data_IF_807534688431
#
_entry.id   IF_807534688431
#
_cell.length_a   1.000
_cell.length_b   1.000
_cell.length_c   1.000
_cell.angle_alpha   90.00
_cell.angle_beta   90.00
_cell.angle_gamma   90.00
#
_symmetry.space_group_name_H-M   'P 1'
#
loop_
_entity.id
_entity.type
_entity.pdbx_description
1 polymer ?
#
# COMPACT_ATOMS: atom_id res chain seq x y z
N UNK A 1 -12.92 -23.81 -0.89
CA UNK A 1 -13.80 -23.10 0.57
C UNK A 1 -13.18 -21.72 0.70
N UNK A 2 -14.01 -20.42 0.16
CA UNK A 2 -13.38 -18.89 0.48
C UNK A 2 -14.09 -19.33 2.06
N UNK A 3 -12.96 -18.80 3.25
CA UNK A 3 -12.55 -18.57 4.44
C UNK A 3 -13.77 -17.06 4.59
N UNK A 4 -15.25 -17.49 5.58
CA UNK A 4 -15.62 -16.43 6.02
C UNK A 4 -15.11 -15.23 6.91
N UNK A 5 -14.51 -14.20 6.84
CA UNK A 5 -13.33 -13.71 7.98
C UNK A 5 -14.56 -13.47 9.05
N UNK A 6 -15.71 -13.21 8.99
CA UNK A 6 -16.49 -13.06 10.08
C UNK A 6 -16.42 -13.95 11.07
N UNK A 7 -17.04 -14.92 10.51
CA UNK A 7 -16.87 -16.30 11.20
C UNK A 7 -15.45 -16.69 12.16
N UNK A 8 -14.76 -16.62 11.11
CA UNK A 8 -12.90 -16.63 12.21
C UNK A 8 -12.63 -15.52 12.85
N UNK A 9 -13.12 -14.35 12.66
CA UNK A 9 -13.18 -13.28 13.93
C UNK A 9 -13.94 -13.43 14.76
N UNK A 10 -15.50 -13.81 14.88
CA UNK A 10 -16.15 -14.56 16.32
C UNK A 10 -15.55 -15.34 16.97
N UNK A 11 -15.10 -16.66 16.01
CA UNK A 11 -14.41 -17.62 16.53
C UNK A 11 -12.76 -17.24 17.34
N UNK A 12 -12.01 -17.04 16.77
CA UNK A 12 -11.28 -16.05 17.49
C UNK A 12 -11.48 -14.71 19.01
N UNK A 13 -12.31 -14.08 18.76
CA UNK A 13 -12.86 -13.52 19.73
C UNK A 13 -13.33 -14.52 21.18
N UNK A 14 -14.53 -15.17 20.96
CA UNK A 14 -14.84 -16.80 21.70
C UNK A 14 -13.70 -16.92 22.61
N UNK A 15 -12.30 -17.57 22.10
CA UNK A 15 -11.09 -17.45 22.46
C UNK A 15 -9.84 -16.91 22.97
N UNK A 16 -10.61 -15.19 23.12
CA UNK A 16 -9.35 -14.35 23.21
C UNK A 16 -8.06 -14.40 22.58
N UNK A 17 -8.03 -14.65 21.59
CA UNK A 17 -6.97 -14.58 20.05
C UNK A 17 -7.30 -13.39 19.62
N UNK A 18 -5.84 -12.67 19.08
CA UNK A 18 -6.54 -11.84 18.29
C UNK A 18 -6.56 -11.96 16.70
N UNK A 19 -7.52 -10.78 16.11
CA UNK A 19 -7.88 -11.10 14.85
C UNK A 19 -7.91 -9.37 14.17
N UNK A 20 -8.46 -9.86 13.53
CA UNK A 20 -8.33 -8.22 12.29
C UNK A 20 -9.51 -7.34 13.14
N UNK A 21 -9.26 -5.97 12.87
CA UNK A 21 -10.59 -5.28 13.25
C UNK A 21 -11.85 -5.55 12.43
N UNK A 22 -13.17 -5.46 13.07
CA UNK A 22 -14.08 -5.08 12.00
C UNK A 22 -14.30 -3.93 11.94
N UNK A 23 -14.90 -3.41 11.18
CA UNK A 23 -15.28 -1.88 10.75
C UNK A 23 -17.05 -1.83 9.96
N UNK A 24 -17.62 -1.23 11.02
CA UNK A 24 -18.85 -0.66 10.48
C UNK A 24 -19.23 0.77 10.13
N UNK A 25 -20.06 0.47 9.16
CA UNK A 25 -19.55 2.28 8.52
C UNK A 25 -21.44 2.40 8.62
N UNK A 26 -21.91 3.14 9.79
CA UNK A 26 -23.12 3.31 10.05
C UNK A 26 -24.04 4.40 9.93
N UNK A 27 -25.25 4.84 9.76
CA UNK A 27 -25.76 5.95 9.59
C UNK A 27 -25.89 6.61 10.64
N UNK A 28 -25.71 8.06 10.69
CA UNK A 28 -25.48 9.22 11.85
C UNK A 28 -27.05 8.51 13.19
N UNK A 29 -28.34 8.64 12.43
CA UNK A 29 -29.59 8.15 13.46
C UNK A 29 -29.00 6.72 14.51
N UNK A 30 -28.19 5.78 13.63
CA UNK A 30 -28.38 4.32 13.80
C UNK A 30 -27.29 4.22 15.01
N UNK A 31 -26.46 5.01 14.97
CA UNK A 31 -24.87 5.01 15.05
C UNK A 31 -24.98 4.40 17.14
N UNK A 32 -25.71 4.92 17.83
CA UNK A 32 -25.81 5.29 19.04
C UNK A 32 -26.30 4.05 19.19
N UNK A 33 -27.59 3.81 18.58
CA UNK A 33 -28.19 2.06 18.85
C UNK A 33 -27.33 0.58 18.69
N UNK A 34 -26.38 1.03 17.05
CA UNK A 34 -25.61 -0.20 17.60
C UNK A 34 -24.76 -0.21 18.06
N UNK A 35 -24.01 1.02 18.53
CA UNK A 35 -22.87 1.08 19.72
C UNK A 35 -23.11 0.30 20.89
N UNK A 36 -24.06 0.99 21.43
CA UNK A 36 -24.83 -0.08 22.23
C UNK A 36 -25.38 -1.19 22.24
N UNK A 37 -26.02 -1.63 21.51
CA UNK A 37 -26.47 -3.39 20.87
C UNK A 37 -24.67 -3.89 21.26
N UNK A 38 -23.85 -3.78 20.67
CA UNK A 38 -22.83 -3.85 20.58
C UNK A 38 -21.65 -4.21 21.95
N UNK A 39 -21.87 -2.58 22.91
CA UNK A 39 -21.06 -2.79 24.13
C UNK A 39 -21.58 -4.05 24.98
N UNK A 40 -23.08 -3.75 24.90
CA UNK A 40 -24.24 -4.65 25.86
C UNK A 40 -23.37 -6.49 26.04
N UNK A 41 -22.37 -6.66 24.05
CA UNK A 41 -22.19 -8.09 23.88
C UNK A 41 -21.01 -8.12 24.46
N UNK A 42 -19.82 -7.11 25.26
CA UNK A 42 -18.85 -7.04 25.86
C UNK A 42 -19.16 -7.55 27.06
N UNK A 43 -18.65 -8.23 28.14
CA UNK A 43 -18.66 -8.93 28.99
C UNK A 43 -19.71 -10.35 29.18
N UNK A 44 -19.92 -11.13 28.86
CA UNK A 44 -20.38 -12.40 28.98
C UNK A 44 -19.50 -13.73 28.19
N UNK A 45 -18.55 -13.58 27.52
CA UNK A 45 -17.64 -14.94 27.03
C UNK A 45 -17.09 -14.83 25.92
N UNK A 46 -16.83 -13.39 25.59
CA UNK A 46 -15.62 -13.04 24.61
C UNK A 46 -15.30 -11.33 25.22
N UNK A 47 -13.74 -11.10 25.03
CA UNK A 47 -13.42 -10.11 25.30
C UNK A 47 -13.10 -9.12 23.81
N UNK A 48 -13.86 -8.08 23.62
CA UNK A 48 -13.34 -6.72 22.19
C UNK A 48 -13.81 -5.63 22.59
N UNK A 49 -12.73 -4.99 22.03
CA UNK A 49 -13.07 -3.22 22.35
C UNK A 49 -14.01 -2.58 21.39
N UNK A 50 -14.66 -1.76 21.85
CA UNK A 50 -15.49 -1.32 20.90
C UNK A 50 -15.46 0.54 20.94
N UNK A 51 -15.14 0.58 19.78
CA UNK A 51 -14.97 2.22 19.47
C UNK A 51 -15.77 3.18 18.98
N UNK A 52 -16.05 4.06 18.67
CA UNK A 52 -17.11 4.51 18.09
C UNK A 52 -16.53 5.71 17.38
N UNK A 53 -16.66 6.10 16.32
CA UNK A 53 -16.16 7.57 16.16
C UNK A 53 -17.29 8.55 15.25
N UNK A 54 -17.82 9.69 16.04
CA UNK A 54 -19.03 10.41 15.85
C UNK A 54 -17.94 11.73 15.83
N UNK A 55 -19.00 12.89 15.40
CA UNK A 55 -18.38 14.33 15.56
C UNK A 55 -17.85 14.91 16.92
N UNK A 56 -18.11 13.77 18.25
CA UNK A 56 -17.69 14.41 19.70
C UNK A 56 -16.83 13.90 20.30
N UNK A 57 -16.06 12.21 19.64
CA UNK A 57 -15.35 11.62 20.31
C UNK A 57 -13.97 11.13 19.63
N UNK A 58 -13.34 11.39 19.54
CA UNK A 58 -11.56 10.92 18.76
C UNK A 58 -10.94 9.90 19.84
N UNK A 59 -11.68 9.53 20.53
CA UNK A 59 -10.09 8.82 21.18
C UNK A 59 -10.55 7.26 20.83
N UNK A 60 -9.56 7.03 19.41
CA UNK A 60 -9.37 5.76 18.96
C UNK A 60 -8.28 5.40 19.57
N UNK A 61 -8.40 4.53 21.19
CA UNK A 61 -7.34 3.51 21.85
C UNK A 61 -7.26 2.58 20.96
N UNK A 62 -5.93 2.64 20.53
CA UNK A 62 -5.38 0.85 19.50
C UNK A 62 -5.58 -0.43 20.83
N UNK A 63 -6.30 -1.19 21.00
CA UNK A 63 -6.11 -1.74 22.06
C UNK A 63 -5.33 -3.50 21.19
N UNK A 64 -4.68 -4.51 21.97
CA UNK A 64 -4.33 -5.16 21.37
C UNK A 64 -5.34 -6.50 21.03
N UNK A 65 -6.42 -6.51 21.83
CA UNK A 65 -7.74 -7.17 21.58
C UNK A 65 -8.16 -6.89 20.31
N UNK A 66 -9.09 -8.11 19.86
CA UNK A 66 -10.04 -8.05 18.70
C UNK A 66 -10.70 -6.59 19.37
N UNK A 67 -11.03 -5.99 18.13
CA UNK A 67 -11.62 -4.53 18.08
C UNK A 67 -13.09 -4.61 17.13
N UNK A 68 -13.74 -3.86 17.61
CA UNK A 68 -15.01 -3.30 16.78
C UNK A 68 -15.35 -1.85 16.48
N UNK A 69 -14.51 -1.00 15.63
CA UNK A 69 -14.67 0.15 15.30
C UNK A 69 -16.19 0.55 14.53
N UNK A 70 -16.62 1.60 14.86
CA UNK A 70 -18.15 2.11 13.87
C UNK A 70 -17.81 3.74 13.86
N UNK A 71 -18.47 3.57 12.72
CA UNK A 71 -17.52 4.85 12.12
C UNK A 71 -19.02 5.41 11.33
N UNK A 72 -19.43 6.71 11.50
CA UNK A 72 -20.37 7.60 10.70
C UNK A 72 -20.08 7.53 9.23
N UNK A 73 -21.10 7.41 8.73
CA UNK A 73 -21.50 7.89 7.71
C UNK A 73 -21.22 9.22 7.19
N UNK A 74 -20.72 9.34 5.83
CA UNK A 74 -20.13 10.92 5.66
C UNK A 74 -19.14 11.60 6.70
N UNK A 75 -18.27 10.65 7.13
CA UNK A 75 -17.01 11.31 8.15
C UNK A 75 -16.03 11.82 6.87
N UNK A 76 -15.90 12.77 6.74
CA UNK A 76 -14.82 13.29 5.93
C UNK A 76 -13.17 13.28 6.77
N UNK A 77 -13.36 13.02 8.07
CA UNK A 77 -12.73 13.16 9.14
C UNK A 77 -11.18 12.57 8.62
N UNK A 78 -9.63 13.01 8.41
CA UNK A 78 -8.77 11.64 8.75
C UNK A 78 -8.66 10.99 9.71
N UNK A 79 -8.67 9.78 10.15
CA UNK A 79 -8.55 9.19 11.70
C UNK A 79 -6.94 8.87 11.37
N UNK A 80 -6.64 9.74 11.96
CA UNK A 80 -4.75 9.23 12.62
C UNK A 80 -4.44 8.12 12.87
N UNK A 81 -5.28 7.81 13.84
CA UNK A 81 -4.96 6.03 14.32
C UNK A 81 -5.35 4.98 13.90
N UNK A 82 -6.13 5.22 12.58
CA UNK A 82 -6.70 4.01 11.57
C UNK A 82 -5.66 3.07 11.04
N UNK A 83 -4.61 4.00 10.64
CA UNK A 83 -3.29 3.66 9.77
C UNK A 83 -2.92 2.90 10.62
N UNK A 84 -2.75 2.92 12.22
CA UNK A 84 -2.19 2.14 13.12
C UNK A 84 -3.04 0.58 13.13
N UNK A 85 -4.25 1.34 13.45
CA UNK A 85 -5.34 -0.14 13.51
C UNK A 85 -5.91 -1.22 12.47
N UNK A 86 -5.08 -0.58 11.10
CA UNK A 86 -5.62 -1.29 9.98
C UNK A 86 -4.80 -2.21 10.13
N UNK A 87 -3.46 -2.55 10.38
CA UNK A 87 -2.17 -2.58 10.02
C UNK A 87 -2.30 -4.70 10.12
N UNK A 88 -3.20 -5.01 10.82
CA UNK A 88 -3.72 -6.36 10.90
C UNK A 88 -4.56 -6.66 9.86
N UNK A 89 -4.94 -5.78 9.06
CA UNK A 89 -6.01 -6.23 8.21
C UNK A 89 -7.77 -5.44 8.85
N UNK A 90 -8.61 -5.85 8.08
CA UNK A 90 -9.60 -5.46 8.50
C UNK A 90 -11.14 -6.08 7.85
N UNK A 91 -12.01 -6.30 8.59
CA UNK A 91 -13.49 -6.84 7.57
C UNK A 91 -14.41 -5.24 7.30
N UNK A 92 -14.78 -5.35 6.58
CA UNK A 92 -15.65 -3.52 6.49
C UNK A 92 -17.09 -3.95 5.70
N UNK A 93 -17.76 -3.40 6.69
CA UNK A 93 -19.23 -4.08 6.38
C UNK A 93 -19.75 -2.45 6.07
N UNK A 94 -21.25 -2.17 5.64
CA UNK A 94 -21.74 -0.35 5.78
C UNK A 94 -23.52 -1.34 4.84
N UNK A 95 -23.50 -2.20 4.63
CA UNK A 95 -24.64 -2.19 4.35
C UNK A 95 -25.34 -2.95 5.76
N UNK A 96 -26.47 -2.00 6.11
CA UNK A 96 -27.56 -1.97 7.08
C UNK A 96 -28.29 -3.15 7.39
N UNK A 97 -28.59 -4.01 6.48
CA UNK A 97 -28.59 -5.35 6.90
C UNK A 97 -27.62 -6.42 7.64
N UNK A 98 -26.19 -6.51 6.55
CA UNK A 98 -24.82 -7.20 7.18
C UNK A 98 -24.77 -6.74 8.43
N UNK A 99 -24.97 -5.51 8.99
CA UNK A 99 -24.28 -4.90 10.15
C UNK A 99 -25.69 -5.33 11.41
N UNK A 100 -26.67 -5.40 11.27
CA UNK A 100 -27.75 -6.35 11.67
C UNK A 100 -27.86 -7.55 12.01
N UNK A 101 -27.11 -8.69 10.93
CA UNK A 101 -26.88 -9.52 10.98
C UNK A 101 -25.67 -10.03 11.70
N UNK A 102 -24.66 -9.28 11.47
CA UNK A 102 -23.76 -9.36 12.86
C UNK A 102 -24.11 -9.12 13.98
N UNK A 103 -24.57 -8.60 14.42
CA UNK A 103 -24.42 -8.11 15.78
C UNK A 103 -25.55 -9.25 16.04
N UNK A 104 -26.67 -9.69 15.20
CA UNK A 104 -27.67 -11.19 15.88
C UNK A 104 -26.31 -12.44 15.93
N UNK A 105 -25.83 -11.90 14.93
CA UNK A 105 -24.38 -13.36 14.90
C UNK A 105 -23.61 -13.46 16.41
N UNK A 106 -22.93 -12.46 16.32
CA UNK A 106 -22.12 -11.91 17.62
C UNK A 106 -23.61 -12.44 18.96
N UNK A 107 -24.28 -11.89 19.14
CA UNK A 107 -25.85 -12.55 20.13
C UNK A 107 -25.41 -13.69 20.25
N UNK A 108 -26.00 -14.66 19.35
CA UNK A 108 -26.54 -15.89 18.93
C UNK A 108 -25.22 -16.94 18.83
N UNK A 109 -23.92 -16.14 19.27
CA UNK A 109 -23.03 -17.05 18.62
C UNK A 109 -23.32 -17.96 17.30
N UNK A 110 -24.37 -17.69 16.42
CA UNK A 110 -24.43 -18.48 15.56
C UNK A 110 -23.79 -17.75 14.31
N UNK A 111 -22.82 -19.08 13.37
CA UNK A 111 -21.74 -18.67 12.94
C UNK A 111 -22.30 -18.77 11.76
N UNK A 112 -23.75 -19.92 11.71
CA UNK A 112 -24.34 -20.08 9.92
C UNK A 112 -24.83 -18.54 9.28
N UNK A 113 -25.33 -18.15 10.22
CA UNK A 113 -25.70 -16.68 10.17
C UNK A 113 -24.98 -15.71 8.53
N UNK A 114 -23.15 -15.55 9.41
CA UNK A 114 -22.19 -15.14 8.85
C UNK A 114 -22.04 -15.15 7.34
N UNK A 115 -22.62 -16.53 6.99
CA UNK A 115 -22.52 -16.69 5.38
C UNK A 115 -23.30 -15.69 4.72
N UNK A 116 -24.46 -15.07 4.84
CA UNK A 116 -25.41 -14.04 4.21
C UNK A 116 -25.03 -12.15 4.86
N UNK A 117 -23.55 -12.24 5.41
CA UNK A 117 -23.45 -10.91 5.25
C UNK A 117 -21.82 -10.44 4.50
N UNK A 118 -22.86 -9.24 3.71
CA UNK A 118 -21.82 -8.48 2.46
C UNK A 118 -20.52 -7.50 3.51
N UNK A 119 -19.51 -7.75 3.69
CA UNK A 119 -18.36 -7.33 3.49
C UNK A 119 -17.23 -7.44 2.53
N UNK A 120 -16.38 -6.56 2.86
CA UNK A 120 -15.18 -6.12 2.24
C UNK A 120 -14.15 -6.78 3.08
N UNK A 121 -12.84 -7.30 2.08
CA UNK A 121 -11.88 -7.58 3.16
C UNK A 121 -10.44 -6.47 2.78
N UNK A 122 -9.82 -5.70 4.31
CA UNK A 122 -8.77 -5.02 4.24
C UNK A 122 -7.43 -5.94 4.21
N UNK A 123 -6.61 -6.48 3.67
CA UNK A 123 -5.58 -7.13 4.08
C UNK A 123 -4.43 -6.93 3.30
N UNK A 124 -3.39 -7.34 3.71
CA UNK A 124 -2.56 -7.37 2.93
C UNK A 124 -1.99 -8.61 1.79
N UNK A 125 -2.07 -8.13 0.71
CA UNK A 125 -1.47 -8.62 -0.49
C UNK A 125 -0.77 -8.78 -0.65
N UNK A 126 0.06 -9.73 -1.92
CA UNK A 126 1.68 -9.72 -2.47
C UNK A 126 1.51 -8.40 -3.52
N UNK A 127 2.53 -7.80 -3.26
CA UNK A 127 3.21 -6.26 -3.92
C UNK A 127 3.41 -6.88 -5.60
N UNK A 128 4.03 -7.52 -5.53
CA UNK A 128 4.50 -8.03 -6.62
C UNK A 128 3.36 -8.54 -8.01
N UNK A 129 2.39 -9.69 -6.95
CA UNK A 129 1.43 -10.17 -7.46
C UNK A 129 0.32 -9.15 -8.31
N UNK A 130 0.02 -7.88 -7.40
CA UNK A 130 -0.40 -7.13 -7.88
C UNK A 130 0.30 -5.85 -8.60
N UNK A 131 1.33 -5.94 -8.67
CA UNK A 131 2.55 -4.77 -9.55
C UNK A 131 2.62 -5.77 -11.05
N UNK A 132 2.75 -7.00 -10.76
CA UNK A 132 2.97 -7.63 -11.93
C UNK A 132 1.35 -7.68 -13.54
N UNK A 133 0.01 -7.91 -12.57
CA UNK A 133 -1.30 -7.53 -12.85
C UNK A 133 -1.92 -6.54 -13.47
N UNK A 134 -1.49 -5.48 -14.74
CA UNK A 134 -1.17 -4.85 -15.43
C UNK A 134 -2.55 -4.61 -15.82
N UNK A 135 -3.02 -5.54 -16.02
CA UNK A 135 -4.92 -5.47 -16.58
C UNK A 135 -5.97 -5.01 -15.50
N UNK A 136 -5.65 -5.13 -14.18
CA UNK A 136 -6.44 -5.28 -13.54
C UNK A 136 -6.05 -3.91 -12.68
N UNK A 137 -5.11 -3.36 -12.55
CA UNK A 137 -3.90 -2.49 -11.56
C UNK A 137 -4.81 -0.91 -11.21
N UNK A 138 -5.38 -0.73 -12.29
CA UNK A 138 -6.25 0.80 -11.99
C UNK A 138 -7.53 0.14 -11.81
N UNK A 139 -8.05 -1.00 -11.65
CA UNK A 139 -9.33 -0.80 -11.09
C UNK A 139 -9.05 -1.31 -9.60
N UNK A 140 -7.82 -1.82 -9.36
CA UNK A 140 -7.83 -2.50 -8.04
C UNK A 140 -7.40 -1.64 -7.14
N UNK A 141 -6.22 -0.31 -7.59
CA UNK A 141 -5.94 0.70 -7.20
C UNK A 141 -7.03 1.52 -6.66
N UNK A 142 -8.04 1.95 -7.91
CA UNK A 142 -9.28 2.85 -7.69
C UNK A 142 -10.08 2.31 -6.40
N UNK A 143 -10.40 0.74 -6.49
CA UNK A 143 -11.36 0.34 -5.24
C UNK A 143 -10.63 0.13 -4.03
N UNK A 144 -9.01 0.05 -4.12
CA UNK A 144 -8.44 0.06 -2.58
C UNK A 144 -8.61 1.37 -1.52
N UNK A 145 -8.42 2.41 -3.06
CA UNK A 145 -8.23 3.83 -2.33
C UNK A 145 -9.15 4.38 -1.71
N UNK A 146 -10.65 3.64 -2.36
CA UNK A 146 -12.01 3.91 -1.76
C UNK A 146 -12.22 3.44 -0.87
N UNK A 147 -11.97 2.42 -0.39
CA UNK A 147 -11.99 1.12 1.11
C UNK A 147 -11.45 1.84 2.04
N UNK A 148 -10.25 2.82 1.45
CA UNK A 148 -9.82 3.45 2.51
C UNK A 148 -10.06 4.44 2.71
N UNK A 149 -10.39 5.18 2.10
CA UNK A 149 -11.23 6.86 2.16
C UNK A 149 -12.77 6.73 3.15
N UNK A 150 -13.39 5.18 3.03
CA UNK A 150 -14.79 5.23 3.37
C UNK A 150 -14.37 5.17 5.03
N UNK A 151 -13.24 4.29 5.36
CA UNK A 151 -12.83 4.50 6.40
C UNK A 151 -11.69 5.43 7.38
N UNK A 152 -11.55 6.67 6.63
CA UNK A 152 -11.06 7.22 6.54
C UNK A 152 -9.54 7.91 6.87
N UNK A 153 -8.95 6.93 6.21
CA UNK A 153 -7.31 6.99 5.57
C UNK A 153 -6.88 7.32 4.58
N UNK A 154 -7.13 8.89 3.89
CA UNK A 154 -6.53 9.33 2.93
C UNK A 154 -4.82 8.97 2.60
N UNK A 155 -4.66 8.10 1.49
CA UNK A 155 -3.58 7.55 0.90
C UNK A 155 -2.79 8.92 0.42
N UNK A 156 -4.05 9.26 -0.76
CA UNK A 156 -3.30 9.97 -1.63
C UNK A 156 -3.13 11.47 -1.63
N UNK A 157 -1.45 11.47 -2.10
CA UNK A 157 -1.17 13.27 -1.61
C UNK A 157 -1.01 14.25 -3.08
N UNK A 158 -1.90 13.60 -3.87
CA UNK A 158 -1.92 14.20 -5.29
C UNK A 158 -4.26 13.72 -6.19
N UNK A 159 -3.71 14.79 -6.75
CA UNK A 159 -5.44 14.48 -7.40
C UNK A 159 -5.19 13.10 -7.98
N UNK A 160 -6.45 12.73 -8.62
CA UNK A 160 -6.29 11.63 -8.75
C UNK A 160 -6.45 11.06 -10.15
N UNK A 161 -6.35 12.19 -10.98
CA UNK A 161 -5.62 12.44 -12.13
C UNK A 161 -4.25 12.07 -12.51
N UNK A 162 -3.05 12.51 -11.49
CA UNK A 162 -1.96 12.72 -11.21
C UNK A 162 -1.74 10.65 -11.42
N UNK A 163 -2.26 10.12 -10.38
CA UNK A 163 -2.14 8.67 -10.23
C UNK A 163 -2.66 8.28 -11.93
N UNK A 164 -3.90 8.24 -12.28
CA UNK A 164 -4.08 7.81 -13.44
C UNK A 164 -2.95 7.88 -14.19
N UNK A 165 -2.50 9.05 -14.83
CA UNK A 165 -1.57 9.33 -15.90
C UNK A 165 -0.52 8.12 -15.74
N UNK A 166 0.35 8.37 -14.47
CA UNK A 166 1.73 7.53 -13.87
C UNK A 166 1.05 6.30 -14.19
N UNK A 167 -0.19 5.94 -13.88
CA UNK A 167 -0.67 4.40 -14.08
C UNK A 167 -0.64 3.96 -15.40
N UNK A 168 -1.02 4.45 -16.62
CA UNK A 168 -1.45 4.61 -17.59
C UNK A 168 0.08 4.74 -18.55
N UNK A 169 1.11 5.35 -17.99
CA UNK A 169 2.27 5.29 -18.38
C UNK A 169 3.18 3.92 -18.33
N UNK A 170 3.20 3.56 -16.37
CA UNK A 170 3.72 2.00 -16.18
C UNK A 170 2.84 1.31 -17.12
N UNK A 171 1.67 0.78 -17.31
CA UNK A 171 1.20 -0.04 -17.86
C UNK A 171 1.84 -0.01 -19.38
N UNK A 172 2.20 0.67 -20.30
CA UNK A 172 2.10 1.01 -21.19
C UNK A 172 4.34 0.85 -21.43
N UNK A 173 4.90 1.19 -20.60
CA UNK A 173 6.54 1.22 -21.28
C UNK A 173 7.12 0.54 -19.43
N UNK A 174 6.60 -0.02 -18.63
CA UNK A 174 7.02 -0.74 -17.93
C UNK A 174 8.08 0.41 -16.80
N UNK A 175 7.45 1.56 -16.85
CA UNK A 175 8.59 2.53 -15.74
C UNK A 175 7.50 3.29 -15.22
N UNK A 176 7.75 2.80 -14.00
CA UNK A 176 6.41 3.84 -12.53
C UNK A 176 7.10 5.08 -12.02
N UNK A 177 6.29 5.97 -12.01
CA UNK A 177 6.54 7.08 -10.62
C UNK A 177 6.76 6.58 -8.88
N UNK A 178 8.05 6.77 -8.31
CA UNK A 178 8.15 6.29 -7.21
C UNK A 178 7.11 7.05 -6.58
N UNK A 179 6.33 7.64 -6.39
CA UNK A 179 5.15 8.38 -5.68
C UNK A 179 3.79 7.30 -6.12
N UNK A 180 3.79 6.68 -7.32
CA UNK A 180 2.74 5.88 -7.41
C UNK A 180 2.87 4.57 -7.02
N UNK A 181 4.21 3.92 -7.09
CA UNK A 181 4.70 2.40 -6.66
C UNK A 181 4.82 2.56 -5.11
N UNK A 182 5.44 3.72 -4.61
CA UNK A 182 4.96 3.67 -3.30
C UNK A 182 4.25 3.45 -2.58
N UNK A 183 3.03 4.38 -2.88
CA UNK A 183 1.13 4.37 -2.17
C UNK A 183 0.86 2.98 -2.42
N UNK A 184 1.35 2.46 -4.02
CA UNK A 184 0.64 0.79 -4.11
C UNK A 184 1.50 0.06 -2.78
N UNK A 185 2.70 0.33 -2.98
CA UNK A 185 3.01 -0.56 -1.46
C UNK A 185 2.59 -0.42 -0.24
N UNK A 186 2.15 1.16 -0.02
CA UNK A 186 1.93 1.11 1.24
C UNK A 186 0.54 0.81 1.64
N UNK A 187 -0.75 0.82 0.13
CA UNK A 187 -2.01 0.00 0.14
C UNK A 187 -1.94 -1.54 0.63
N UNK A 188 -1.14 -1.92 -0.34
CA UNK A 188 -1.08 -3.51 -0.29
C UNK A 188 -0.61 -3.94 0.70
N UNK A 189 0.65 -3.35 1.51
CA UNK A 189 1.39 -4.03 2.78
C UNK A 189 0.45 -3.62 3.66
N UNK A 190 -0.32 -2.39 3.62
CA UNK A 190 -0.68 -2.08 4.49
C UNK A 190 0.10 -1.09 5.81
N UNK A 191 1.37 -0.82 5.05
CA UNK A 191 2.38 0.19 5.61
C UNK A 191 2.78 1.40 5.59
N UNK A 192 1.51 2.19 6.46
CA UNK A 192 1.78 3.21 6.32
C UNK A 192 2.38 4.09 7.53
N UNK A 193 3.22 3.38 8.38
CA UNK A 193 4.51 3.93 9.40
C UNK A 193 5.50 4.09 8.63
N UNK A 194 5.82 3.40 7.73
CA UNK A 194 7.21 2.95 7.05
C UNK A 194 7.58 4.73 6.20
N UNK A 195 8.93 5.09 6.43
CA UNK A 195 9.11 6.32 5.75
C UNK A 195 9.25 5.86 3.79
N UNK A 196 9.47 7.25 3.25
CA UNK A 196 9.36 6.70 2.00
C UNK A 196 11.13 6.46 1.59
N UNK A 197 12.38 6.34 2.25
CA UNK A 197 13.13 5.93 1.99
C UNK A 197 13.41 4.05 2.28
N UNK A 198 12.78 4.15 3.13
CA UNK A 198 12.35 2.42 4.25
C UNK A 198 11.44 1.49 3.00
N UNK A 199 10.18 2.63 2.40
CA UNK A 199 9.73 1.88 1.07
C UNK A 199 10.42 1.74 0.05
N UNK A 200 11.37 3.02 -0.39
CA UNK A 200 11.84 2.68 -1.79
C UNK A 200 13.24 1.96 -1.56
N UNK A 201 13.57 0.92 -0.31
CA UNK A 201 14.91 0.53 -0.43
C UNK A 201 14.23 -0.91 -0.44
N UNK A 202 12.52 -1.17 0.26
CA UNK A 202 12.27 -2.49 -0.09
C UNK A 202 11.70 -2.57 -1.48
N UNK A 203 11.36 -1.69 -2.19
CA UNK A 203 10.88 -1.78 -3.51
C UNK A 203 11.84 -2.25 -4.38
N UNK A 204 12.92 -1.56 -4.37
CA UNK A 204 14.33 -1.73 -4.76
C UNK A 204 14.76 -2.87 -4.89
N UNK A 205 14.76 -3.77 -3.73
CA UNK A 205 15.16 -5.26 -3.24
C UNK A 205 14.31 -6.19 -4.13
N UNK A 206 12.28 -5.66 -4.06
CA UNK A 206 11.44 -6.38 -4.66
C UNK A 206 11.60 -6.48 -6.70
N UNK A 207 11.72 -5.17 -6.83
CA UNK A 207 12.19 -4.93 -8.13
C UNK A 207 13.03 -5.38 -8.75
N UNK A 208 13.98 -5.21 -8.01
CA UNK A 208 15.55 -5.57 -8.50
C UNK A 208 16.30 -4.15 -9.39
N UNK A 209 15.38 -3.09 -8.97
CA UNK A 209 16.02 -1.72 -9.67
C UNK A 209 15.90 -0.49 -8.77
N UNK A 210 17.16 0.32 -8.67
CA UNK A 210 16.76 1.34 -8.18
C UNK A 210 15.92 2.68 -8.61
N UNK A 211 15.41 3.76 -8.07
CA UNK A 211 14.75 4.89 -8.45
C UNK A 211 15.51 5.79 -8.82
N UNK A 212 15.91 5.95 -9.92
CA UNK A 212 16.22 6.86 -11.09
C UNK A 212 16.03 8.11 -11.69
N UNK A 213 16.14 9.66 -11.28
CA UNK A 213 15.65 10.97 -11.46
C UNK A 213 15.41 11.19 -12.90
N UNK A 214 13.97 11.44 -13.51
CA UNK A 214 13.84 11.49 -14.40
C UNK A 214 12.92 12.99 -14.87
N UNK A 215 13.02 13.94 -15.91
CA UNK A 215 12.39 15.01 -16.15
C UNK A 215 10.74 14.80 -16.34
N UNK A 216 9.99 15.09 -15.49
CA UNK A 216 8.25 14.62 -15.39
C UNK A 216 7.52 14.63 -17.25
N UNK A 217 8.07 15.50 -18.21
CA UNK A 217 7.76 15.60 -19.30
C UNK A 217 8.00 14.19 -19.74
N UNK A 218 8.94 13.29 -19.64
CA UNK A 218 9.54 12.47 -19.73
C UNK A 218 8.26 11.45 -20.02
N UNK A 219 7.51 11.32 -18.72
CA UNK A 219 6.09 10.60 -18.85
C UNK A 219 5.31 10.99 -19.43
N UNK A 220 4.41 12.10 -19.23
CA UNK A 220 3.98 12.93 -19.87
C UNK A 220 4.00 14.58 -19.94
N UNK A 221 3.41 15.26 -21.20
CA UNK A 221 3.36 16.77 -20.94
C UNK A 221 2.20 17.49 -19.39
N UNK A 222 1.16 16.70 -19.98
CA UNK A 222 -0.15 17.09 -19.20
C UNK A 222 -0.16 16.71 -17.53
N UNK A 223 1.19 15.61 -17.05
CA UNK A 223 1.52 15.57 -15.65
C UNK A 223 2.86 17.18 -14.93
N UNK A 224 2.76 18.01 -15.96
CA UNK A 224 3.24 19.52 -15.98
C UNK A 224 2.50 20.31 -14.67
N UNK A 225 1.12 20.09 -15.09
CA UNK A 225 0.18 21.04 -14.09
C UNK A 225 0.04 20.68 -12.68
N UNK A 226 0.78 19.40 -12.09
CA UNK A 226 1.02 18.78 -10.69
C UNK A 226 2.11 19.13 -10.33
N UNK A 227 3.17 18.94 -11.55
CA UNK A 227 4.75 18.72 -10.51
C UNK A 227 5.25 19.58 -12.06
N UNK A 228 6.33 20.59 -11.26
CA UNK A 228 6.88 21.21 -12.61
C UNK A 228 8.47 20.83 -12.29
N UNK A 229 9.36 19.84 -11.62
CA UNK A 229 10.57 19.81 -11.71
C UNK A 229 10.73 17.96 -11.47
N UNK A 230 12.27 17.27 -11.99
CA UNK A 230 12.13 16.40 -11.80
C UNK A 230 11.38 14.77 -10.96
N UNK A 231 11.23 13.96 -11.09
CA UNK A 231 10.82 12.71 -10.55
C UNK A 231 11.53 11.92 -10.23
N UNK A 232 11.74 11.05 -9.51
CA UNK A 232 12.01 9.56 -9.62
C UNK A 232 11.05 8.68 -10.17
N UNK A 233 11.69 8.01 -10.75
CA UNK A 233 11.05 6.25 -10.91
C UNK A 233 11.64 5.41 -11.19
N UNK A 234 11.08 4.32 -11.02
CA UNK A 234 11.36 2.82 -11.44
C UNK A 234 11.67 2.21 -13.13
N UNK A 235 12.79 1.84 -13.27
CA UNK A 235 12.48 1.23 -15.01
C UNK A 235 12.34 0.10 -14.27
N UNK A 236 11.35 -0.79 -14.77
CA UNK A 236 11.55 -2.57 -15.00
C UNK A 236 11.92 -2.83 -15.80
N UNK A 237 12.59 -2.25 -16.73
CA UNK A 237 12.73 -3.03 -17.93
C UNK A 237 14.52 -3.18 -18.15
N UNK A 238 15.10 -2.06 -16.44
CA UNK A 238 16.46 -2.29 -16.33
C UNK A 238 17.19 -3.05 -15.41
N UNK A 239 18.09 -4.63 -16.13
CA UNK A 239 18.80 -5.35 -15.43
C UNK A 239 19.51 -4.43 -14.22
N UNK A 240 19.28 -4.07 -13.40
CA UNK A 240 20.21 -3.80 -12.34
C UNK A 240 21.78 -4.37 -12.14
N UNK A 241 21.46 -5.91 -11.67
CA UNK A 241 22.09 -6.85 -11.00
C UNK A 241 23.32 -7.30 -12.64
N UNK A 242 22.86 -7.22 -13.87
CA UNK A 242 24.04 -7.13 -15.09
C UNK A 242 24.46 -5.56 -15.08
N UNK A 243 23.87 -4.82 -14.94
CA UNK A 243 24.66 -3.51 -14.81
C UNK A 243 25.76 -3.26 -13.98
N UNK A 244 25.16 -3.35 -12.49
CA UNK A 244 26.21 -3.45 -11.72
C UNK A 244 27.38 -4.16 -11.75
N UNK A 245 27.22 -5.67 -12.55
CA UNK A 245 28.15 -6.52 -12.87
C UNK A 245 29.14 -5.95 -13.77
N UNK A 246 28.61 -4.92 -14.48
CA UNK A 246 29.09 -4.52 -15.80
C UNK A 246 30.21 -3.73 -15.43
N UNK A 247 29.87 -2.92 -14.81
CA UNK A 247 30.12 -1.60 -13.65
C UNK A 247 31.31 -2.11 -12.95
N UNK A 248 31.58 -3.15 -12.22
CA UNK A 248 32.26 -3.18 -11.20
C UNK A 248 33.62 -3.85 -12.56
N UNK A 249 33.37 -4.57 -13.46
CA UNK A 249 34.11 -5.32 -14.42
C UNK A 249 34.75 -3.98 -15.02
N UNK A 250 33.98 -2.57 -15.35
CA UNK A 250 34.43 -1.73 -15.93
C UNK A 250 35.54 -1.17 -15.07
N UNK A 251 35.33 -0.77 -13.68
CA UNK A 251 36.05 -0.27 -12.45
C UNK A 251 37.68 -1.26 -12.83
N UNK A 252 37.56 -2.50 -12.52
CA UNK A 252 38.59 -3.89 -12.64
C UNK A 252 39.91 -3.32 -13.38
N UNK A 253 38.81 -3.17 -14.73
CA UNK A 253 39.68 -3.26 -16.17
C UNK A 253 40.34 -1.75 -16.17
N UNK A 254 39.83 -0.85 -15.52
CA UNK A 254 40.35 0.66 -15.84
C UNK A 254 41.46 0.72 -14.34
N UNK A 255 41.37 0.03 -13.48
CA UNK A 255 42.67 -0.02 -12.42
C UNK A 255 43.64 -0.97 -12.68
N UNK A 256 43.82 -1.56 -13.90
CA UNK A 256 44.74 -2.50 -14.23
C UNK A 256 45.88 -1.65 -14.82
N UNK A 257 45.61 -0.04 -15.07
CA UNK A 257 46.40 0.91 -15.58
C UNK A 257 47.14 0.25 -16.95
N UNK A 258 46.68 -0.54 -17.73
CA UNK A 258 46.98 -0.88 -19.23
C UNK A 258 46.59 -0.16 -19.91
N UNK A 259 48.24 0.37 -20.84
CA UNK A 259 48.09 1.07 -21.74
C UNK A 259 47.50 0.34 -22.84
N UNK A 260 46.97 -0.70 -23.49
CA UNK A 260 46.21 -1.55 -24.05
C UNK A 260 44.47 -1.31 -23.73
N UNK A 261 44.13 -0.86 -22.68
CA UNK A 261 42.85 -0.73 -22.00
C UNK A 261 42.26 0.73 -22.19
N UNK A 262 42.08 1.49 -23.12
CA UNK A 262 41.24 2.78 -23.22
C UNK A 262 39.98 2.93 -23.22
N UNK A 263 39.34 3.57 -22.68
CA UNK A 263 37.96 3.87 -22.41
C UNK A 263 36.88 3.25 -23.51
N UNK A 264 37.47 3.71 -24.76
CA UNK A 264 36.79 3.18 -25.45
C UNK A 264 36.81 1.81 -26.19
N UNK A 265 37.87 0.44 -25.05
CA UNK A 265 37.90 -0.74 -25.09
C UNK A 265 37.32 -0.94 -24.53
N UNK A 266 37.55 -0.39 -23.24
CA UNK A 266 36.73 -0.53 -21.79
C UNK A 266 34.68 -0.99 -22.15
N UNK A 267 34.43 0.11 -22.76
CA UNK A 267 32.80 0.56 -23.16
C UNK A 267 32.75 -0.84 -24.02
N UNK A 268 33.34 -1.00 -24.97
CA UNK A 268 33.12 -2.20 -25.69
C UNK A 268 33.20 -3.51 -25.34
N UNK A 269 34.36 -3.88 -24.52
CA UNK A 269 34.36 -5.15 -23.47
C UNK A 269 33.30 -5.32 -22.33
N UNK A 270 32.42 -4.17 -21.98
CA UNK A 270 31.83 -3.95 -20.59
C UNK A 270 30.34 -3.77 -21.54
N UNK A 271 30.00 -2.98 -22.71
CA UNK A 271 28.90 -2.88 -23.58
C UNK A 271 28.13 -1.99 -22.52
N UNK A 272 29.05 -1.08 -22.08
CA UNK A 272 28.44 0.09 -21.20
C UNK A 272 28.40 1.49 -21.69
N UNK A 273 28.12 2.43 -21.70
CA UNK A 273 27.95 3.51 -22.79
C UNK A 273 29.66 4.21 -22.50
N UNK A 274 29.79 4.70 -23.75
CA UNK A 274 31.11 5.40 -23.61
C UNK A 274 31.40 6.82 -22.83
N UNK A 275 30.34 7.18 -22.45
CA UNK A 275 30.40 8.72 -21.52
C UNK A 275 30.33 8.12 -20.07
N UNK A 276 30.00 6.84 -19.53
CA UNK A 276 29.76 6.08 -18.55
C UNK A 276 31.14 6.23 -18.18
N UNK A 277 31.91 5.36 -18.69
CA UNK A 277 33.01 4.57 -18.92
C UNK A 277 34.36 5.78 -18.74
N UNK A 278 34.04 7.02 -19.31
CA UNK A 278 34.63 8.14 -19.30
C UNK A 278 35.01 9.19 -17.88
N UNK A 279 33.14 8.72 -17.64
CA UNK A 279 33.74 9.76 -16.54
C UNK A 279 34.05 8.94 -14.96
N UNK A 280 34.11 7.49 -15.26
CA UNK A 280 34.79 6.59 -14.11
C UNK A 280 35.94 6.52 -13.86
N UNK A 281 36.93 6.77 -15.55
CA UNK A 281 38.00 7.19 -15.74
C UNK A 281 38.61 8.66 -14.96
N UNK A 282 38.13 9.72 -15.73
CA UNK A 282 38.18 10.98 -14.80
C UNK A 282 38.40 11.52 -13.64
N UNK A 283 37.27 10.42 -12.56
CA UNK A 283 37.00 10.19 -10.86
C UNK A 283 37.81 9.56 -10.41
N UNK A 284 39.11 8.23 -11.39
CA UNK A 284 39.68 8.09 -10.70
C UNK A 284 41.12 8.13 -11.06
N UNK A 285 41.48 9.30 -12.11
CA UNK A 285 42.73 9.79 -12.63
C UNK A 285 42.83 11.35 -13.05
N UNK A 286 41.60 11.90 -12.75
CA UNK A 286 41.70 13.27 -13.13
C UNK A 286 40.95 13.93 -12.16
N UNK A 287 41.98 14.11 -11.08
CA UNK A 287 41.39 14.62 -10.08
C UNK A 287 41.16 16.09 -9.80
#
# INVERSE_FOLDING_TARGET
MIENKIKTWIDNSNKNMASSMVILKVNDENIENVFNSIKKLNNLKRHFFVNKIDYIQQENKSSPINQILIIKKNLYIPINEMKNNIRRGGVYIEDNDSINKFIYSLERNNIDLCKNIKYESIEKIDFLTILQDKSNLIKFFLKRVEILENIGIHVLDKHIEFYMLVLDYYIKHNVIAANLIHKLYQIVNLDFESSSRAIGDKISLICGVKSKATHISNISMSLRRYVKSNIKVYDLNFNQIEYDTKLNIAIKLLNLDSKDLTVEKISKITELPFCEIEKLYKQEYIR
#
